data_IF_141858152623
#
_entry.id   IF_141858152623
#
_cell.length_a   1.000
_cell.length_b   1.000
_cell.length_c   1.000
_cell.angle_alpha   90.00
_cell.angle_beta   90.00
_cell.angle_gamma   90.00
#
_symmetry.space_group_name_H-M   'P 1'
#
loop_
_entity.id
_entity.type
_entity.pdbx_description
1 polymer ?
#
# COMPACT_ATOMS: atom_id res chain seq x y z
N UNK A 1 -0.45 23.54 13.56
CA UNK A 1 -1.34 23.45 12.05
C UNK A 1 -2.35 23.01 11.94
N UNK A 2 -3.72 23.35 10.88
CA UNK A 2 -4.83 22.79 11.54
C UNK A 2 -4.93 21.41 11.03
N UNK A 3 -6.01 20.59 11.46
CA UNK A 3 -6.56 19.06 11.28
C UNK A 3 -6.31 19.05 9.19
N UNK A 4 -7.05 19.92 8.90
CA UNK A 4 -7.25 20.29 7.69
C UNK A 4 -5.74 20.30 6.83
N UNK A 5 -5.08 20.74 7.08
CA UNK A 5 -3.39 21.04 6.95
C UNK A 5 -2.71 19.25 6.90
N UNK A 6 -2.98 18.72 7.97
CA UNK A 6 -2.42 17.16 8.41
C UNK A 6 -2.79 16.16 6.80
N UNK A 7 -4.50 16.63 7.10
CA UNK A 7 -4.97 15.64 5.79
C UNK A 7 -4.65 15.80 4.65
N UNK A 8 -4.64 17.39 4.16
CA UNK A 8 -3.80 17.94 2.64
C UNK A 8 -1.92 16.81 2.35
N UNK A 9 -1.37 16.79 3.86
CA UNK A 9 0.38 16.35 3.65
C UNK A 9 -0.24 15.19 3.56
N UNK A 10 -1.19 13.98 4.26
CA UNK A 10 -0.87 12.80 3.88
C UNK A 10 -1.83 12.24 2.90
N UNK A 11 -2.37 13.23 2.18
CA UNK A 11 -3.18 12.49 0.65
C UNK A 11 -2.03 12.81 -0.20
N UNK A 12 -1.47 14.47 -0.07
CA UNK A 12 -0.46 14.78 -0.88
C UNK A 12 0.65 13.28 -0.79
N UNK A 13 1.45 12.95 -0.04
CA UNK A 13 1.94 11.72 0.42
C UNK A 13 1.86 10.10 -0.11
N UNK A 14 0.54 9.95 0.08
CA UNK A 14 -0.40 9.42 -0.34
C UNK A 14 -0.17 8.77 -1.89
N UNK A 15 -0.62 10.26 -2.37
CA UNK A 15 -0.98 10.24 -4.04
C UNK A 15 0.46 10.20 -4.52
N UNK A 16 1.53 10.81 -3.96
CA UNK A 16 2.88 10.86 -4.33
C UNK A 16 3.42 9.19 -4.82
N UNK A 17 3.19 8.42 -3.20
CA UNK A 17 3.81 7.33 -3.25
C UNK A 17 2.80 5.98 -4.22
N UNK A 18 1.44 6.24 -4.48
CA UNK A 18 0.37 5.60 -5.25
C UNK A 18 0.92 5.97 -6.86
N UNK A 19 1.16 6.92 -7.19
CA UNK A 19 1.57 7.52 -8.97
C UNK A 19 2.95 6.63 -8.90
N UNK A 20 3.66 6.93 -8.04
CA UNK A 20 4.88 6.32 -8.01
C UNK A 20 5.31 4.95 -8.48
N UNK A 21 4.10 4.18 -7.32
CA UNK A 21 4.31 2.93 -7.36
C UNK A 21 3.45 2.06 -8.83
N UNK A 22 2.86 3.02 -9.34
CA UNK A 22 2.05 2.68 -10.57
C UNK A 22 3.12 2.43 -11.56
N UNK A 23 3.61 3.65 -11.73
CA UNK A 23 4.64 4.02 -13.02
C UNK A 23 5.99 2.58 -12.83
N UNK A 24 6.61 2.14 -11.49
CA UNK A 24 7.52 1.45 -11.43
C UNK A 24 6.95 -0.09 -12.14
N UNK A 25 5.79 -0.33 -11.29
CA UNK A 25 5.04 -1.58 -11.68
C UNK A 25 4.34 -1.54 -13.33
N UNK A 26 4.28 -0.77 -14.23
CA UNK A 26 4.21 -0.28 -15.53
C UNK A 26 5.43 -0.26 -16.13
N UNK A 27 6.45 0.02 -15.61
CA UNK A 27 7.70 0.49 -16.15
C UNK A 27 8.15 -1.24 -17.22
N UNK A 28 9.03 -0.39 -18.43
CA UNK A 28 9.17 -1.21 -19.11
C UNK A 28 10.33 -2.05 -18.72
N UNK A 29 11.30 -1.73 -17.95
CA UNK A 29 12.01 -2.78 -16.56
C UNK A 29 11.62 -3.52 -16.27
N UNK A 30 10.54 -3.55 -15.22
CA UNK A 30 9.42 -4.38 -14.55
C UNK A 30 9.14 -5.38 -15.35
N UNK A 31 8.27 -4.86 -16.47
CA UNK A 31 8.06 -5.99 -18.07
C UNK A 31 8.95 -6.66 -18.54
N UNK A 32 10.09 -6.28 -18.57
CA UNK A 32 11.50 -7.37 -19.37
C UNK A 32 11.80 -8.07 -18.16
N UNK A 33 12.17 -7.88 -16.89
CA UNK A 33 12.35 -8.42 -15.27
C UNK A 33 11.33 -9.64 -15.21
N UNK A 34 10.10 -9.30 -15.37
CA UNK A 34 8.78 -10.34 -15.58
C UNK A 34 7.51 -10.18 -16.22
N UNK A 35 8.38 -10.96 -17.58
CA UNK A 35 7.08 -11.23 -18.66
C UNK A 35 5.77 -11.24 -18.05
N UNK A 36 5.71 -12.32 -17.36
CA UNK A 36 4.47 -13.12 -17.10
C UNK A 36 3.89 -11.89 -16.16
N UNK A 37 4.32 -11.39 -15.52
CA UNK A 37 4.11 -9.84 -14.26
C UNK A 37 2.33 -10.01 -14.55
N UNK A 38 2.25 -9.60 -15.80
CA UNK A 38 0.14 -9.02 -16.25
C UNK A 38 -0.30 -10.30 -16.34
N UNK A 39 -0.20 -11.81 -16.43
CA UNK A 39 -0.84 -12.64 -16.26
C UNK A 39 -1.07 -13.34 -14.57
N UNK A 40 0.01 -13.35 -14.01
CA UNK A 40 0.12 -13.43 -12.14
C UNK A 40 -0.45 -12.33 -12.16
N UNK A 41 -1.14 -10.79 -11.90
CA UNK A 41 -1.57 -9.95 -11.09
C UNK A 41 -2.87 -10.19 -10.42
N UNK A 42 -3.64 -11.44 -11.13
CA UNK A 42 -4.32 -11.61 -9.40
C UNK A 42 -3.92 -12.43 -8.45
N UNK A 43 -2.67 -13.27 -8.82
CA UNK A 43 -2.75 -13.86 -7.60
C UNK A 43 -1.19 -13.19 -6.43
N UNK A 44 -1.08 -12.11 -7.04
CA UNK A 44 0.25 -11.03 -6.71
C UNK A 44 -0.62 -10.31 -5.70
N UNK A 45 -1.59 -9.36 -6.48
CA UNK A 45 -3.22 -8.93 -5.66
C UNK A 45 -2.98 -9.70 -4.58
N UNK A 46 -3.94 -11.34 -4.83
CA UNK A 46 -4.59 -11.53 -3.80
C UNK A 46 -3.55 -11.67 -2.10
N UNK A 47 -2.38 -12.01 -2.68
CA UNK A 47 -1.20 -11.97 -1.61
C UNK A 47 -1.27 -10.80 -0.89
N UNK A 48 -0.94 -10.08 -1.69
CA UNK A 48 -0.45 -8.19 -1.11
C UNK A 48 -1.75 -8.32 -0.41
N UNK A 49 -2.93 -8.53 -0.56
CA UNK A 49 -4.44 -7.79 -0.04
C UNK A 49 -4.16 -8.55 1.16
N UNK A 50 -3.82 -9.87 1.07
CA UNK A 50 -3.62 -11.08 2.74
C UNK A 50 -2.45 -10.00 3.67
N UNK A 51 -1.51 -9.47 3.08
CA UNK A 51 -0.31 -8.74 3.81
C UNK A 51 -1.44 -7.58 4.40
N UNK A 52 -2.24 -6.94 3.73
CA UNK A 52 -2.53 -5.64 4.05
C UNK A 52 -3.73 -5.85 5.37
N UNK A 53 -4.31 -7.09 4.92
CA UNK A 53 -5.46 -7.50 6.41
C UNK A 53 -4.84 -7.98 7.35
N UNK A 54 -3.48 -8.43 6.97
CA UNK A 54 -2.98 -9.45 8.60
C UNK A 54 -2.40 -8.12 9.49
N UNK A 55 -1.47 -6.75 8.79
CA UNK A 55 -0.64 -5.68 9.11
C UNK A 55 -2.00 -4.89 9.75
N UNK A 56 -3.20 -4.87 9.30
CA UNK A 56 -4.26 -4.02 9.43
C UNK A 56 -4.59 -4.45 10.86
N UNK A 57 -5.23 -5.43 11.23
CA UNK A 57 -5.50 -6.64 12.37
C UNK A 57 -4.26 -6.42 13.17
N UNK A 58 -3.31 -7.03 12.94
CA UNK A 58 -2.20 -6.62 14.36
C UNK A 58 -1.81 -5.27 14.77
N UNK A 59 -2.50 -4.54 13.96
CA UNK A 59 -1.76 -2.96 13.95
C UNK A 59 -3.12 -2.10 14.96
N UNK A 60 -4.13 -2.16 14.82
CA UNK A 60 -5.31 -2.41 15.41
C UNK A 60 -5.73 -2.73 16.59
N UNK A 61 -4.71 -4.57 16.54
CA UNK A 61 -5.38 -5.13 17.52
C UNK A 61 -3.75 -4.54 18.82
N UNK A 62 -2.72 -4.30 18.76
CA UNK A 62 -2.07 -3.79 19.23
C UNK A 62 -2.29 -1.94 19.58
N UNK A 63 -3.15 -1.21 18.59
CA UNK A 63 -3.37 -0.33 19.30
C UNK A 63 -4.78 -0.42 20.33
N UNK A 64 -5.63 -1.11 20.29
CA UNK A 64 -6.50 -1.11 21.20
C UNK A 64 -6.13 -1.98 22.64
N UNK A 65 -4.95 -3.05 22.25
CA UNK A 65 -4.36 -3.29 23.26
C UNK A 65 -3.56 -2.22 24.24
N UNK A 66 -2.98 -1.41 23.69
CA UNK A 66 -1.84 -0.26 24.24
C UNK A 66 -3.49 0.84 24.78
N UNK A 67 -4.92 1.11 24.43
CA UNK A 67 -5.63 1.78 24.99
C UNK A 67 -5.82 1.23 26.47
N UNK A 68 -6.42 0.14 25.99
CA UNK A 68 -7.35 -0.43 27.30
C UNK A 68 -5.84 -1.04 28.39
N UNK A 69 -5.28 -1.10 28.42
CA UNK A 69 -4.27 -1.89 29.23
C UNK A 69 -3.70 -0.20 30.10
#
# INVERSE_FOLDING_TARGET
MSLSSYYILLFVIVLIGTIGTIMVGASKQNKEGNPDYDKETKGIFTKLSLYYVVAIVIGFGALIWYIFK
#
